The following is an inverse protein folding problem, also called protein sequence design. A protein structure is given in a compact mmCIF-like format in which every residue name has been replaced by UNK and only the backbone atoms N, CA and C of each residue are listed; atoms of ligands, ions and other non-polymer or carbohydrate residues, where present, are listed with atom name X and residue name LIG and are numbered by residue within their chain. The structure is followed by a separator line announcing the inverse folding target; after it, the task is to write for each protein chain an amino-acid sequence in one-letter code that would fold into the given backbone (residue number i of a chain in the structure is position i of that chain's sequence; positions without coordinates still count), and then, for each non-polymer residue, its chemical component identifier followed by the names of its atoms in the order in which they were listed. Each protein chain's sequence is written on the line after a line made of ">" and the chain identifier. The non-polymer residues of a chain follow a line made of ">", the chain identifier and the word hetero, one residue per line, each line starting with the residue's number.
data_IF_381511081833
#
_entry.id   IF_381511081833
#
_cell.length_a   1.000
_cell.length_b   1.000
_cell.length_c   1.000
_cell.angle_alpha   90.00
_cell.angle_beta   90.00
_cell.angle_gamma   90.00
#
_symmetry.space_group_name_H-M   'P 1'
#
loop_
_entity.id
_entity.type
_entity.pdbx_description
1 polymer ?
#
# COMPACT_ATOMS: atom_id res chain seq x y z
N UNK A 1 9.91 14.09 -11.51
CA UNK A 1 9.69 12.63 -11.67
C UNK A 1 8.52 11.62 -12.14
N UNK A 2 7.31 12.54 -11.53
CA UNK A 2 6.06 11.80 -11.81
C UNK A 2 5.60 12.12 -12.89
N UNK A 3 5.85 13.10 -13.61
CA UNK A 3 5.08 13.18 -14.69
C UNK A 3 6.23 12.99 -15.93
N UNK A 4 7.46 12.78 -15.81
CA UNK A 4 8.32 11.37 -16.60
C UNK A 4 7.92 10.20 -16.46
N UNK A 5 7.15 9.58 -15.52
CA UNK A 5 6.89 8.48 -15.20
C UNK A 5 5.14 7.98 -15.96
N UNK A 6 4.47 9.14 -16.11
CA UNK A 6 3.56 9.06 -16.63
C UNK A 6 3.31 9.29 -17.72
N UNK A 7 4.33 9.58 -18.22
CA UNK A 7 4.98 9.71 -19.81
C UNK A 7 5.53 8.49 -20.35
N UNK A 8 5.49 7.44 -19.80
CA UNK A 8 5.91 6.15 -20.19
C UNK A 8 4.88 5.16 -20.28
N UNK A 9 5.02 4.54 -20.99
CA UNK A 9 3.97 3.03 -21.73
C UNK A 9 3.43 2.17 -20.12
N UNK A 10 4.29 2.96 -18.77
CA UNK A 10 3.78 1.62 -17.80
C UNK A 10 2.06 2.11 -17.55
N UNK A 11 1.80 1.22 -16.48
CA UNK A 11 -0.08 1.50 -16.11
C UNK A 11 -0.14 1.74 -15.02
N UNK A 12 0.61 3.12 -14.72
CA UNK A 12 0.49 4.19 -13.51
C UNK A 12 -0.90 4.63 -12.89
N UNK A 13 -1.94 3.84 -11.85
CA UNK A 13 -3.15 4.32 -12.08
C UNK A 13 -2.90 5.02 -10.99
N UNK A 14 -1.94 4.83 -9.41
CA UNK A 14 -2.21 5.77 -8.40
C UNK A 14 -0.63 6.24 -8.34
N UNK A 15 -0.47 7.57 -7.45
CA UNK A 15 0.51 7.60 -6.20
C UNK A 15 -0.22 8.20 -4.86
N UNK A 16 1.58 7.96 -4.10
CA UNK A 16 0.61 7.85 -3.11
C UNK A 16 2.76 8.37 -2.18
N UNK A 17 1.94 9.27 -1.52
CA UNK A 17 3.59 9.74 -1.03
C UNK A 17 3.48 9.84 0.66
N UNK A 18 4.37 10.39 1.76
CA UNK A 18 4.33 10.82 3.14
C UNK A 18 3.38 12.37 2.61
N UNK A 19 4.01 12.94 4.37
CA UNK A 19 3.21 14.06 4.64
C UNK A 19 3.91 15.38 4.00
N UNK A 20 5.66 15.12 3.46
CA UNK A 20 6.41 16.08 3.05
C UNK A 20 5.75 16.34 1.63
N UNK A 21 5.87 15.51 0.75
CA UNK A 21 5.00 15.68 -0.87
C UNK A 21 3.59 15.88 -0.59
N UNK A 22 2.63 15.31 0.22
CA UNK A 22 1.40 15.28 0.67
C UNK A 22 1.45 16.64 0.95
N UNK A 23 1.37 17.68 1.79
CA UNK A 23 1.45 18.95 1.91
C UNK A 23 1.46 20.10 0.87
N UNK A 24 2.22 19.20 -0.07
CA UNK A 24 2.25 20.42 -1.56
C UNK A 24 1.22 20.60 -1.95
N UNK A 25 0.55 21.63 -2.10
CA UNK A 25 -0.55 22.18 -2.83
C UNK A 25 -0.27 21.92 -4.87
N UNK A 26 1.22 22.56 -4.84
CA UNK A 26 1.51 22.33 -6.41
C UNK A 26 1.82 20.73 -6.82
N UNK A 27 2.16 19.96 -6.14
CA UNK A 27 2.06 18.57 -6.49
C UNK A 27 0.97 18.13 -6.64
N UNK A 28 -0.05 18.13 -5.44
CA UNK A 28 -1.67 17.75 -5.58
C UNK A 28 -2.20 18.00 -6.49
N UNK A 29 -2.15 19.47 -7.26
CA UNK A 29 -2.39 20.00 -8.28
C UNK A 29 -2.08 19.68 -9.83
N UNK A 30 -0.98 19.35 -9.77
CA UNK A 30 -0.29 18.39 -10.92
C UNK A 30 -1.00 17.01 -11.16
N UNK A 31 -1.15 16.51 -10.08
CA UNK A 31 -1.37 14.98 -10.26
C UNK A 31 -3.02 15.36 -10.81
N UNK A 32 -3.94 15.92 -9.93
CA UNK A 32 -5.18 16.34 -10.18
C UNK A 32 -5.46 16.56 -12.05
N UNK A 33 -4.11 17.59 -12.44
CA UNK A 33 -4.34 18.29 -14.10
C UNK A 33 -4.05 16.95 -14.65
N UNK A 34 -3.00 16.10 -14.41
CA UNK A 34 -2.35 14.47 -15.30
C UNK A 34 -3.83 13.72 -14.89
N UNK A 35 -4.92 13.85 -14.02
CA UNK A 35 -6.08 12.87 -14.18
C UNK A 35 -5.37 11.80 -13.55
N UNK A 36 -4.59 11.39 -12.83
CA UNK A 36 -3.66 10.05 -11.73
C UNK A 36 -4.38 9.96 -10.85
N UNK A 37 -4.81 9.04 -9.97
CA UNK A 37 -5.30 8.96 -8.62
C UNK A 37 -4.50 9.45 -7.68
N UNK A 38 -4.68 9.60 -6.77
CA UNK A 38 -3.72 9.34 -5.33
C UNK A 38 -4.22 9.57 -4.01
N UNK A 39 -3.03 8.97 -3.08
CA UNK A 39 -3.55 8.54 -1.55
C UNK A 39 -2.01 9.77 -0.91
N UNK A 40 -2.21 10.58 -0.60
CA UNK A 40 -1.04 11.58 -0.13
C UNK A 40 -1.29 11.82 1.42
N UNK A 41 -0.09 11.05 2.14
CA UNK A 41 -0.11 11.23 3.80
C UNK A 41 -0.04 12.85 3.71
N UNK A 42 -0.84 13.17 4.86
CA UNK A 42 -0.80 14.85 5.31
C UNK A 42 -0.62 15.55 7.02
N UNK A 43 -0.20 16.32 6.72
CA UNK A 43 0.18 16.65 8.39
C UNK A 43 -1.66 16.95 8.86
N UNK A 44 -1.57 17.01 10.44
CA UNK A 44 -2.81 16.54 10.81
C UNK A 44 -3.31 18.63 11.08
N UNK A 45 -2.80 19.48 10.31
CA UNK A 45 -2.93 20.92 10.41
C UNK A 45 -3.29 20.94 8.70
N UNK A 46 -3.00 20.01 7.66
CA UNK A 46 -3.89 20.38 6.28
C UNK A 46 -5.12 20.87 6.55
N UNK A 47 -5.41 21.66 5.52
CA UNK A 47 -7.35 21.95 5.52
C UNK A 47 -7.34 21.09 3.89
N UNK A 48 -9.00 20.93 4.52
CA UNK A 48 -9.53 20.69 3.68
C UNK A 48 -10.33 21.10 2.48
N UNK A 49 -11.01 20.81 1.01
CA UNK A 49 -11.98 21.32 0.72
C UNK A 49 -13.32 21.91 1.74
N UNK A 50 -13.04 23.11 1.45
CA UNK A 50 -14.53 23.66 3.08
C UNK A 50 -13.35 24.47 4.29
N UNK A 51 -12.60 24.79 4.53
CA UNK A 51 -12.00 25.50 5.40
C UNK A 51 -11.53 24.63 6.77
N UNK A 52 -11.56 24.06 6.89
CA UNK A 52 -11.73 23.05 8.10
C UNK A 52 -10.51 22.26 8.35
N UNK A 53 -9.39 22.13 9.61
CA UNK A 53 -8.49 21.16 9.30
C UNK A 53 -8.77 19.59 9.29
N UNK A 54 -7.62 18.72 8.92
CA UNK A 54 -8.21 17.79 9.08
C UNK A 54 -8.45 16.96 10.23
N UNK A 55 -7.57 17.45 10.76
CA UNK A 55 -7.75 16.77 12.65
C UNK A 55 -9.42 17.05 13.10
N UNK A 56 -9.49 18.22 12.83
CA UNK A 56 -11.00 18.78 13.44
C UNK A 56 -12.12 18.09 12.34
N UNK A 57 -11.92 17.53 11.73
CA UNK A 57 -12.88 17.01 10.61
C UNK A 57 -13.23 15.51 11.54
N UNK A 58 -12.16 14.96 11.75
CA UNK A 58 -12.26 13.70 12.49
C UNK A 58 -12.07 13.53 13.59
N UNK A 59 -11.89 14.92 14.11
CA UNK A 59 -12.55 14.29 15.71
C UNK A 59 -13.88 14.68 16.24
N UNK A 60 -14.56 15.15 14.59
CA UNK A 60 -15.66 14.51 15.11
C UNK A 60 -16.51 13.50 14.63
N UNK A 61 -15.61 12.42 14.30
CA UNK A 61 -16.08 11.43 13.78
C UNK A 61 -16.72 10.23 14.59
N UNK A 62 -17.55 9.95 14.91
CA UNK A 62 -18.31 8.89 15.35
C UNK A 62 -17.41 7.50 15.97
N UNK A 63 -18.07 6.91 16.52
CA UNK A 63 -17.04 5.55 16.55
C UNK A 63 -16.85 4.18 15.57
N UNK A 64 -18.46 4.44 15.03
CA UNK A 64 -18.86 3.66 13.89
C UNK A 64 -18.23 3.85 12.73
N UNK A 65 -17.80 5.31 12.61
CA UNK A 65 -16.64 5.42 10.87
C UNK A 65 -15.42 4.65 11.70
N UNK A 66 -14.88 4.75 12.32
CA UNK A 66 -13.72 3.82 12.30
C UNK A 66 -13.54 1.96 12.03
N UNK A 67 -13.58 2.05 10.90
CA UNK A 67 -13.50 0.31 10.80
C UNK A 67 -12.24 -0.15 10.63
N UNK A 68 -12.32 -1.36 10.55
CA UNK A 68 -10.79 -2.26 10.94
C UNK A 68 -10.68 -2.83 9.73
N UNK A 69 -9.53 -2.39 8.62
CA UNK A 69 -9.20 -2.32 7.78
C UNK A 69 -7.57 -2.65 7.40
N UNK A 70 -7.38 -3.82 6.51
CA UNK A 70 -6.41 -4.19 6.25
C UNK A 70 -5.79 -3.37 4.95
N UNK A 71 -4.28 -2.66 5.25
CA UNK A 71 -3.76 -2.01 4.10
C UNK A 71 -2.61 -3.08 2.76
N UNK A 72 -2.95 -4.09 3.24
CA UNK A 72 -1.85 -5.09 2.87
C UNK A 72 -1.60 -6.07 3.09
N UNK A 73 -1.16 -7.22 3.14
CA UNK A 73 0.33 -8.14 3.82
C UNK A 73 1.22 -7.43 3.86
N UNK A 74 2.34 -7.64 5.76
CA UNK A 74 3.78 -6.95 5.74
C UNK A 74 4.07 -8.50 6.19
N UNK A 75 5.63 -7.96 6.62
CA UNK A 75 6.51 -9.34 7.41
C UNK A 75 5.79 -10.05 8.03
N UNK A 76 4.50 -9.31 9.10
CA UNK A 76 4.45 -10.23 10.60
C UNK A 76 3.19 -10.71 10.12
N UNK A 77 2.37 -10.46 8.96
CA UNK A 77 0.74 -10.63 8.42
C UNK A 77 0.45 -9.28 8.22
N UNK A 78 -1.46 -9.65 7.94
CA UNK A 78 -1.88 -8.19 7.55
C UNK A 78 -2.02 -7.32 8.63
N UNK A 79 -1.41 -6.02 7.73
CA UNK A 79 -1.84 -4.72 8.38
C UNK A 79 -2.71 -4.22 8.75
N UNK A 80 -2.95 -4.37 10.12
CA UNK A 80 -4.60 -4.02 10.24
C UNK A 80 -4.80 -2.45 11.05
N UNK A 81 -5.18 -1.62 10.59
CA UNK A 81 -5.56 -0.45 11.19
C UNK A 81 -7.08 -0.11 11.44
N UNK A 82 -7.66 1.08 12.36
CA UNK A 82 -8.73 1.40 12.44
C UNK A 82 -8.26 2.68 11.36
N UNK A 83 -9.37 2.41 9.92
CA UNK A 83 -9.59 3.37 9.34
C UNK A 83 -11.32 4.13 9.08
N UNK A 84 -11.42 5.55 9.32
CA UNK A 84 -11.98 6.30 8.72
C UNK A 84 -11.27 7.30 7.31
N UNK A 85 -13.05 7.30 6.91
CA UNK A 85 -12.71 7.88 5.00
C UNK A 85 -14.34 8.86 5.29
N UNK A 86 -13.72 10.01 4.60
CA UNK A 86 -15.22 10.54 4.58
C UNK A 86 -15.24 11.29 3.22
N UNK A 87 -16.12 12.01 2.42
CA UNK A 87 -15.90 12.46 0.76
C UNK A 87 -15.93 13.66 1.43
N UNK A 88 -14.89 14.44 0.25
CA UNK A 88 -14.80 16.30 0.06
C UNK A 88 -15.76 16.48 -0.71
N UNK A 89 -16.05 18.32 -1.03
CA UNK A 89 -16.98 19.22 -1.86
C UNK A 89 -15.69 18.55 -3.11
N UNK A 90 -16.53 18.52 -4.26
CA UNK A 90 -15.93 18.44 -5.35
C UNK A 90 -15.55 19.60 -5.64
N UNK A 91 -14.37 19.84 -6.64
CA UNK A 91 -14.08 20.73 -7.07
C UNK A 91 -14.15 21.14 -8.86
N UNK A 92 -14.75 22.08 -9.35
CA UNK A 92 -15.33 21.88 -10.05
C UNK A 92 -14.56 21.79 -11.30
N UNK A 93 -13.05 22.48 -11.46
CA UNK A 93 -12.32 22.35 -12.20
C UNK A 93 -11.33 21.19 -12.45
N UNK A 94 -11.36 20.39 -11.50
CA UNK A 94 -11.32 19.02 -11.43
C UNK A 94 -11.80 17.94 -11.52
N UNK A 95 -12.89 17.78 -11.13
CA UNK A 95 -13.87 16.89 -10.84
C UNK A 95 -14.26 16.61 -11.30
N UNK A 96 -15.23 17.61 -12.77
CA UNK A 96 -16.39 16.97 -13.52
C UNK A 96 -15.75 17.20 -15.18
N UNK A 97 -16.21 16.45 -15.97
CA UNK A 97 -15.91 16.93 -17.66
C UNK A 97 -17.27 17.41 -17.85
N UNK A 98 -17.44 18.73 -18.28
CA UNK A 98 -18.81 19.65 -18.35
C UNK A 98 -19.60 19.24 -16.81
N UNK A 99 -20.63 18.63 -17.05
CA UNK A 99 -21.43 19.39 -16.30
C UNK A 99 -21.70 17.44 -15.16
N UNK A 100 -21.02 16.47 -15.74
CA UNK A 100 -20.55 15.18 -15.06
C UNK A 100 -19.41 14.92 -14.49
N UNK A 101 -19.84 14.86 -13.19
CA UNK A 101 -18.75 14.29 -12.15
C UNK A 101 -18.20 13.00 -12.75
N UNK A 102 -16.59 12.89 -12.90
CA UNK A 102 -15.96 11.68 -13.20
C UNK A 102 -14.79 11.32 -12.01
N UNK A 103 -14.75 12.17 -10.75
CA UNK A 103 -13.76 12.03 -9.54
C UNK A 103 -14.48 12.55 -8.41
N UNK A 104 -13.51 12.24 -7.08
CA UNK A 104 -14.13 11.95 -6.24
C UNK A 104 -12.93 12.21 -5.18
N UNK A 105 -13.02 13.10 -4.06
CA UNK A 105 -12.08 13.70 -3.51
C UNK A 105 -12.90 13.01 -1.79
N UNK A 106 -11.44 12.57 -1.12
CA UNK A 106 -11.99 11.62 0.11
C UNK A 106 -10.60 12.89 1.45
N UNK A 107 -10.96 12.64 2.34
CA UNK A 107 -10.14 13.07 3.34
C UNK A 107 -10.28 11.33 4.29
N UNK A 108 -8.90 10.88 4.33
CA UNK A 108 -9.00 9.46 5.63
C UNK A 108 -8.23 9.93 6.73
N UNK A 109 -8.41 9.35 7.86
CA UNK A 109 -7.54 8.77 8.98
C UNK A 109 -7.20 7.45 9.32
N UNK A 110 -6.03 7.51 9.85
CA UNK A 110 -6.10 6.14 10.20
C UNK A 110 -5.06 6.08 11.56
N UNK A 111 -5.85 5.26 12.34
CA UNK A 111 -5.18 5.23 13.92
C UNK A 111 -4.65 3.68 14.20
N UNK A 112 -4.06 3.56 14.71
CA UNK A 112 -3.34 2.29 15.53
C UNK A 112 -4.65 1.56 16.32
N UNK A 113 -4.85 0.49 16.10
CA UNK A 113 -5.50 -0.74 17.13
C UNK A 113 -4.98 -0.56 18.61
N UNK A 114 -4.09 -0.80 19.07
CA UNK A 114 -3.47 -0.78 19.97
C UNK A 114 -3.24 0.85 20.69
N UNK A 115 -2.80 1.76 19.82
CA UNK A 115 -2.94 3.19 20.52
C UNK A 115 -3.15 3.79 19.35
N UNK A 116 -5.29 4.46 19.60
CA UNK A 116 -5.91 5.06 19.22
C UNK A 116 -5.59 6.64 18.87
N UNK A 117 -4.99 7.54 19.70
CA UNK A 117 -4.53 8.97 19.81
C UNK A 117 -3.67 8.90 18.30
N UNK A 118 -2.60 7.87 18.31
CA UNK A 118 -1.97 8.00 16.69
C UNK A 118 -2.78 7.95 16.15
N UNK A 119 -3.02 9.18 15.44
CA UNK A 119 -3.68 9.57 14.06
C UNK A 119 -2.45 10.09 12.44
N UNK A 120 -2.96 9.04 11.43
CA UNK A 120 -2.68 9.36 10.36
C UNK A 120 -3.17 9.69 9.34
N UNK A 121 -3.26 11.14 8.88
CA UNK A 121 -4.10 12.01 7.44
C UNK A 121 -3.46 11.82 6.61
N UNK A 122 -4.84 11.41 5.89
CA UNK A 122 -4.64 11.09 3.97
C UNK A 122 -5.55 12.07 2.96
N UNK A 123 -4.89 12.50 2.06
CA UNK A 123 -6.27 13.29 1.36
C UNK A 123 -6.17 12.35 0.08
N UNK A 124 -7.08 11.78 -0.77
CA UNK A 124 -7.59 11.23 -1.71
C UNK A 124 -8.22 11.81 -3.06
N UNK A 125 -7.43 11.26 -4.33
CA UNK A 125 -7.86 12.06 -5.59
C UNK A 125 -8.63 10.90 -6.40
N UNK A 126 -9.85 9.99 -6.88
CA UNK A 126 -9.92 8.94 -7.55
C UNK A 126 -11.18 8.95 -8.28
N UNK A 127 -11.34 7.49 -9.29
CA UNK A 127 -12.25 7.74 -10.22
C UNK A 127 -13.67 7.25 -9.21
N UNK A 128 -15.01 7.60 -9.93
CA UNK A 128 -16.47 7.48 -9.22
C UNK A 128 -16.42 5.71 -8.63
N UNK A 129 -16.01 5.26 -8.92
CA UNK A 129 -16.21 3.54 -8.80
C UNK A 129 -15.17 3.02 -7.52
N UNK A 130 -14.34 3.73 -7.10
CA UNK A 130 -13.30 3.39 -6.16
C UNK A 130 -13.77 3.47 -4.40
N UNK A 131 -13.27 1.87 -4.09
CA UNK A 131 -13.83 1.94 -2.64
C UNK A 131 -12.85 2.46 -1.53
N UNK A 132 -13.26 2.51 -0.32
CA UNK A 132 -12.28 2.87 0.50
C UNK A 132 -11.15 1.69 1.03
N UNK A 133 -11.44 0.82 0.51
CA UNK A 133 -10.60 -0.78 1.20
C UNK A 133 -9.30 -0.06 -0.15
N UNK A 134 -9.99 0.06 -1.45
CA UNK A 134 -8.66 0.46 -2.62
C UNK A 134 -7.91 1.47 -1.99
N UNK A 135 -8.71 2.73 -1.49
CA UNK A 135 -7.76 3.73 -0.81
C UNK A 135 -7.22 3.64 -0.08
N UNK A 136 -7.17 2.60 1.03
CA UNK A 136 -6.69 2.19 2.12
C UNK A 136 -5.35 1.54 1.29
N UNK A 137 -5.43 0.63 0.91
CA UNK A 137 -4.34 -0.43 -0.17
C UNK A 137 -3.63 0.41 -0.53
N UNK A 138 -4.03 1.78 -1.61
CA UNK A 138 -2.85 2.23 -1.99
C UNK A 138 -1.70 2.99 -1.29
N UNK A 139 -2.80 3.86 -0.06
CA UNK A 139 -2.13 4.17 1.34
C UNK A 139 -0.73 2.83 1.85
N UNK A 140 -1.36 1.84 2.08
CA UNK A 140 -0.85 1.20 2.56
C UNK A 140 0.74 0.25 1.41
N UNK A 141 0.29 0.64 0.64
CA UNK A 141 1.45 0.25 -0.65
C UNK A 141 2.42 1.42 -0.20
N UNK A 142 2.76 2.63 0.40
CA UNK A 142 3.88 3.13 0.73
C UNK A 142 4.84 2.48 1.86
N UNK A 143 4.32 1.47 2.45
CA UNK A 143 5.26 0.76 3.32
C UNK A 143 6.26 0.49 2.24
N UNK A 144 5.93 -0.80 0.96
CA UNK A 144 7.04 -1.48 0.24
C UNK A 144 7.75 -0.73 0.05
N UNK A 145 8.19 0.91 -0.67
CA UNK A 145 8.82 1.78 -0.53
C UNK A 145 10.52 1.57 0.36
N UNK A 146 9.62 1.66 1.92
CA UNK A 146 10.58 1.76 2.59
C UNK A 146 11.46 0.35 2.44
N UNK A 147 11.02 -0.53 2.28
CA UNK A 147 11.39 -1.58 2.78
C UNK A 147 12.22 -1.81 1.49
N UNK A 148 11.60 -1.55 0.04
CA UNK A 148 12.53 -1.45 -1.47
C UNK A 148 13.58 -0.99 -0.80
N UNK A 149 13.77 0.85 -0.58
CA UNK A 149 14.63 0.98 -0.29
C UNK A 149 15.97 0.67 0.65
N UNK A 150 15.50 -0.14 1.54
CA UNK A 150 16.16 -1.10 2.67
C UNK A 150 16.91 -2.11 1.93
N UNK A 151 16.35 -3.10 1.48
CA UNK A 151 16.75 -3.98 0.41
C UNK A 151 18.00 -3.21 -0.49
N UNK A 152 16.86 -2.29 -1.01
CA UNK A 152 18.10 -1.51 -2.31
C UNK A 152 19.52 -1.18 -1.57
N UNK A 153 19.89 -0.47 -0.34
CA UNK A 153 20.81 0.11 0.41
C UNK A 153 21.84 -1.57 1.00
N UNK A 154 21.15 -2.51 1.54
CA UNK A 154 21.60 -3.52 1.49
C UNK A 154 22.09 -4.54 0.87
N UNK A 155 21.58 -4.92 -0.37
CA UNK A 155 21.81 -6.12 -1.02
C UNK A 155 22.49 -4.88 -2.15
N UNK A 156 22.18 -3.89 -2.92
CA UNK A 156 22.94 -3.03 -4.31
C UNK A 156 23.66 -1.98 -4.06
N UNK A 157 23.88 -1.68 -2.32
CA UNK A 157 24.86 -0.58 -1.95
C UNK A 157 24.38 0.74 -2.71
N UNK A 158 22.87 0.80 -2.02
CA UNK A 158 22.56 2.47 -2.53
C UNK A 158 22.70 3.38 -2.39
N UNK A 159 23.70 2.84 -1.12
CA UNK A 159 24.14 3.94 -0.25
C UNK A 159 25.76 3.93 0.11
N UNK A 160 25.80 3.34 -0.70
CA UNK A 160 27.57 3.06 -0.63
C UNK A 160 27.96 3.29 -1.88
N UNK A 161 28.34 4.84 -1.78
CA UNK A 161 29.09 5.79 -2.98
C UNK A 161 29.79 6.62 -2.31
N UNK A 162 30.76 6.60 -2.85
CA UNK A 162 31.58 8.29 -2.49
C UNK A 162 31.49 9.30 -3.20
N UNK A 163 30.68 9.14 -4.45
CA UNK A 163 30.75 10.04 -5.54
C UNK A 163 30.33 11.56 -4.99
N UNK A 164 31.16 12.57 -5.36
CA UNK A 164 31.14 13.99 -5.14
C UNK A 164 30.38 14.81 -6.35
N UNK A 165 30.03 13.94 -7.39
CA UNK A 165 29.61 15.03 -8.65
C UNK A 165 28.34 14.04 -8.89
N UNK A 166 26.88 15.49 -9.33
CA UNK A 166 26.01 15.11 -9.69
C UNK A 166 25.86 13.40 -10.55
N UNK A 167 26.36 13.60 -11.84
CA UNK A 167 26.68 12.61 -12.52
C UNK A 167 26.87 11.53 -12.40
N UNK A 168 28.22 11.19 -11.38
CA UNK A 168 28.20 10.05 -10.53
C UNK A 168 27.09 9.51 -9.98
N UNK A 169 26.41 10.58 -9.07
CA UNK A 169 25.95 10.02 -8.45
C UNK A 169 24.46 9.42 -8.64
N UNK A 170 24.01 10.20 -9.93
CA UNK A 170 22.91 9.58 -10.98
C UNK A 170 23.18 8.24 -11.24
N UNK A 171 24.45 8.02 -11.95
CA UNK A 171 24.53 7.06 -12.89
C UNK A 171 24.52 5.68 -11.76
N UNK A 172 25.01 5.78 -10.37
CA UNK A 172 25.09 4.85 -9.32
C UNK A 172 23.51 4.74 -8.43
N UNK A 173 23.27 5.66 -7.94
CA UNK A 173 21.73 5.29 -7.90
C UNK A 173 20.72 4.88 -9.03
N UNK A 174 21.06 5.01 -10.15
CA UNK A 174 20.11 4.27 -11.28
C UNK A 174 20.37 2.89 -11.35
N UNK A 175 21.76 2.37 -11.58
CA UNK A 175 22.40 1.43 -11.85
C UNK A 175 22.10 0.35 -10.59
N UNK A 176 22.37 1.02 -9.28
CA UNK A 176 21.89 0.27 -8.25
C UNK A 176 20.20 -0.07 -7.65
N UNK A 177 19.50 0.95 -8.44
CA UNK A 177 17.75 1.12 -8.21
C UNK A 177 17.58 -0.72 -9.48
N UNK A 178 18.31 -0.28 -10.99
CA UNK A 178 18.03 -1.15 -11.67
C UNK A 178 18.64 -2.55 -11.20
N UNK A 179 19.93 -2.94 -10.03
CA UNK A 179 20.05 -4.04 -9.67
C UNK A 179 19.06 -4.61 -8.95
N UNK A 180 18.43 -3.81 -8.40
CA UNK A 180 17.43 -4.12 -7.00
C UNK A 180 16.53 -4.42 -7.64
N UNK A 181 15.99 -3.69 -8.75
CA UNK A 181 14.53 -4.31 -9.74
C UNK A 181 14.85 -5.51 -10.24
N UNK A 182 15.87 -5.93 -10.77
CA UNK A 182 16.08 -7.69 -11.19
C UNK A 182 16.09 -8.19 -10.08
N UNK A 183 16.72 -8.17 -8.52
CA UNK A 183 16.77 -8.97 -8.18
C UNK A 183 15.12 -9.27 -7.53
N UNK A 184 14.74 -8.15 -6.86
CA UNK A 184 12.78 -7.97 -6.84
C UNK A 184 12.12 -9.17 -7.68
N UNK A 185 12.10 -9.02 -9.40
CA UNK A 185 11.62 -9.45 -10.16
C UNK A 185 12.03 -10.96 -10.32
N UNK A 186 13.32 -11.14 -10.25
CA UNK A 186 13.66 -12.96 -10.37
C UNK A 186 13.08 -13.62 -8.91
N UNK A 187 13.67 -13.02 -7.85
CA UNK A 187 13.19 -13.37 -6.23
C UNK A 187 11.45 -13.79 -6.34
N UNK A 188 10.54 -12.54 -6.99
CA UNK A 188 8.96 -12.94 -7.51
C UNK A 188 8.69 -14.05 -8.43
N UNK A 189 9.35 -14.31 -9.30
CA UNK A 189 9.42 -15.46 -9.87
C UNK A 189 9.84 -16.89 -9.69
N UNK A 190 10.83 -16.67 -8.91
CA UNK A 190 11.22 -17.72 -8.14
C UNK A 190 10.07 -18.62 -7.12
N UNK A 191 9.67 -17.31 -6.57
CA UNK A 191 8.53 -17.78 -5.28
C UNK A 191 7.14 -18.28 -6.18
N UNK A 192 6.99 -17.90 -7.66
CA UNK A 192 5.60 -18.43 -8.48
C UNK A 192 6.06 -20.02 -8.33
N UNK A 193 7.65 -20.43 -9.32
CA UNK A 193 7.86 -21.64 -9.54
C UNK A 193 8.24 -22.69 -8.43
N UNK A 194 8.15 -21.97 -6.87
CA UNK A 194 8.26 -22.83 -6.11
C UNK A 194 6.86 -22.97 -5.56
N UNK A 195 5.92 -22.37 -5.65
CA UNK A 195 4.75 -22.52 -4.95
C UNK A 195 4.05 -23.42 -6.20
N UNK A 196 4.73 -23.94 -7.18
CA UNK A 196 4.20 -24.72 -8.53
C UNK A 196 4.45 -26.35 -8.07
N UNK A 197 5.62 -26.24 -7.22
CA UNK A 197 5.95 -27.54 -6.71
C UNK A 197 6.20 -28.11 -5.47
N UNK A 198 5.47 -27.62 -4.76
CA UNK A 198 4.63 -28.25 -3.64
C UNK A 198 3.44 -29.11 -4.01
N UNK A 199 3.82 -29.98 -4.70
CA UNK A 199 3.14 -31.33 -4.46
C UNK A 199 3.23 -31.79 -3.51
N UNK A 200 2.25 -31.23 -2.71
CA UNK A 200 1.97 -32.40 -0.98
C UNK A 200 2.19 -33.89 -1.11
N UNK A 201 3.05 -34.08 -0.56
CA UNK A 201 3.05 -35.68 -0.14
C UNK A 201 1.83 -35.80 0.21
N UNK A 202 0.93 -37.22 -0.64
CA UNK A 202 -0.42 -37.30 0.12
C UNK A 202 -0.47 -37.83 0.94
N UNK A 203 -1.40 -37.73 2.11
CA UNK A 203 -1.21 -37.64 4.00
C UNK A 203 -1.27 -39.18 3.60
N UNK A 204 0.56 -39.54 4.79
CA UNK A 204 1.09 -40.56 5.36
C UNK A 204 -0.36 -40.75 6.36
N UNK A 205 -0.76 -41.68 5.95
CA UNK A 205 -2.22 -42.31 6.96
C UNK A 205 -1.66 -42.93 8.02
N UNK A 206 -1.86 -42.00 8.85
CA UNK A 206 -2.08 -42.45 10.32
C UNK A 206 -2.50 -43.26 10.82
N UNK A 207 -1.73 -44.04 11.62
CA UNK A 207 -2.31 -45.79 11.51
C UNK A 207 -3.38 -45.17 12.97
N UNK A 208 -3.61 -44.22 13.50
CA UNK A 208 -4.71 -44.21 14.11
C UNK A 208 -5.72 -44.12 13.80
N UNK A 209 -7.05 -44.63 14.16
CA UNK A 209 -8.39 -44.45 13.76
C UNK A 209 -8.92 -44.36 14.71
N UNK A 210 -10.06 -43.21 14.87
CA UNK A 210 -11.36 -42.83 16.09
C UNK A 210 -12.19 -43.84 16.03
N UNK A 211 -12.52 -44.52 16.99
CA UNK A 211 -13.83 -45.26 17.47
C UNK A 211 -14.58 -45.27 18.34
N UNK A 212 -15.80 -44.51 18.23
CA UNK A 212 -16.34 -43.11 19.13
C UNK A 212 -15.66 -42.57 19.88
N UNK A 213 -15.58 -42.34 21.10
CA UNK A 213 -14.68 -41.65 22.36
C UNK A 213 -13.30 -42.04 22.43
N UNK A 214 -12.57 -43.04 21.68
CA UNK A 214 -11.52 -43.16 22.02
C UNK A 214 -10.45 -44.13 20.80
N UNK A 215 -8.91 -43.88 20.79
CA UNK A 215 -8.68 -43.94 19.76
C UNK A 215 -7.30 -45.40 20.08
N UNK A 216 -7.32 -46.29 18.66
CA UNK A 216 -6.82 -47.07 18.26
C UNK A 216 -5.58 -47.67 17.23
N UNK A 217 -4.58 -48.13 17.73
CA UNK A 217 -3.80 -48.36 16.80
C UNK A 217 -3.90 -49.60 15.55
N UNK A 218 -3.87 -49.63 14.47
CA UNK A 218 -4.22 -50.79 13.90
C UNK A 218 -2.99 -51.63 13.15
N UNK A 219 -2.75 -52.57 13.42
CA UNK A 219 -1.45 -52.74 13.46
C UNK A 219 -2.13 -53.97 12.27
N UNK A 220 -1.22 -53.87 11.06
CA UNK A 220 -1.51 -54.98 10.21
C UNK A 220 -1.08 -56.80 10.07
N UNK A 221 -2.14 -57.24 10.27
CA UNK A 221 -1.98 -58.82 10.52
C UNK A 221 -0.97 -60.08 9.58
N UNK A 222 -0.12 -60.47 10.37
CA UNK A 222 0.80 -61.66 10.19
C UNK A 222 -0.08 -62.44 8.24
N UNK A 223 0.89 -61.75 6.94
CA UNK A 223 0.67 -62.26 5.82
C UNK A 223 0.80 -63.87 5.84
N UNK A 224 -0.95 -64.91 5.75
CA UNK A 224 -0.38 -65.84 5.47
C UNK A 224 -0.45 -66.18 3.15
#
# INVERSE_FOLDING_TARGET
>A
MVLRALASPLPIAWVTADSAYGQDNRLRRMLEQSGVGYVLAVPKSQFTAGCSRIEGLFAQAPDEAWEKISCGDGAKGPRVYHWAAVRLPAVAEFDYQGEVPYRMRWALARRSVSNPDEIAYFLAYAPLHVTVQELVRVAGARWAIEECFQAAKNECGLDQYEVRRYTGWYRHITLAMLAHAFLAATAHQAGEKGAEQVRRPGPSGSQWRRFGDSWQLVFPGPRT
#
